data_IF_742506129974
#
_entry.id   IF_742506129974
#
_cell.length_a   1.000
_cell.length_b   1.000
_cell.length_c   1.000
_cell.angle_alpha   90.00
_cell.angle_beta   90.00
_cell.angle_gamma   90.00
#
_symmetry.space_group_name_H-M   'P 1'
#
loop_
_entity.id
_entity.type
_entity.pdbx_description
1 polymer ?
#
# COMPACT_ATOMS: atom_id res chain seq x y z
N UNK A 1 18.37 18.37 0.98
CA UNK A 1 17.15 18.38 1.82
C UNK A 1 16.59 17.16 2.57
N UNK A 2 15.77 17.17 3.69
CA UNK A 2 15.33 15.90 4.24
C UNK A 2 13.35 15.75 3.54
N UNK A 3 13.60 14.56 3.27
CA UNK A 3 12.03 14.15 2.77
C UNK A 3 11.82 12.72 3.54
N UNK A 4 10.75 12.92 3.66
CA UNK A 4 9.77 12.00 4.28
C UNK A 4 8.87 11.52 3.68
N UNK A 5 8.70 10.24 3.00
CA UNK A 5 7.59 10.01 2.11
C UNK A 5 6.73 8.83 2.94
N UNK A 6 5.47 8.93 2.59
CA UNK A 6 4.74 7.86 3.64
C UNK A 6 3.44 7.56 2.38
N UNK A 7 3.40 5.98 3.48
CA UNK A 7 2.70 4.93 1.73
C UNK A 7 1.62 4.27 3.09
N UNK A 8 0.73 3.49 2.48
CA UNK A 8 -0.09 2.24 3.39
C UNK A 8 0.60 1.25 2.16
N UNK A 9 1.19 0.21 3.97
CA UNK A 9 1.55 -0.59 3.55
C UNK A 9 1.03 -1.96 2.15
N UNK A 10 1.78 -1.44 0.91
CA UNK A 10 1.50 -2.58 0.11
C UNK A 10 2.05 -2.23 -1.20
N UNK A 11 2.40 -3.26 -2.01
CA UNK A 11 3.08 -2.83 -3.04
C UNK A 11 2.76 -2.01 -4.22
N UNK A 12 1.40 -2.33 -4.59
CA UNK A 12 0.66 -1.13 -5.20
C UNK A 12 1.26 0.62 -5.35
N UNK A 13 1.03 0.18 -3.85
CA UNK A 13 1.19 1.95 -3.15
C UNK A 13 2.98 2.58 -3.31
N UNK A 14 3.51 1.31 -2.92
CA UNK A 14 5.47 1.82 -2.94
C UNK A 14 6.04 1.90 -4.13
N UNK A 15 5.67 0.51 -4.81
CA UNK A 15 6.53 0.18 -6.03
C UNK A 15 6.81 1.65 -6.92
N UNK A 16 5.55 2.53 -7.09
CA UNK A 16 5.73 3.76 -7.90
C UNK A 16 6.45 4.74 -7.24
N UNK A 17 6.88 5.09 -5.95
CA UNK A 17 7.30 5.63 -5.62
C UNK A 17 8.78 5.88 -5.52
N UNK A 18 9.11 4.86 -5.66
CA UNK A 18 10.87 4.00 -5.59
C UNK A 18 11.67 5.24 -6.96
N UNK A 19 11.11 4.75 -8.19
CA UNK A 19 11.64 5.63 -8.86
C UNK A 19 12.22 7.37 -9.03
N UNK A 20 11.15 8.12 -8.05
CA UNK A 20 11.20 9.60 -7.11
C UNK A 20 12.00 9.46 -6.21
N UNK A 21 12.08 8.30 -5.76
CA UNK A 21 12.38 8.52 -4.30
C UNK A 21 14.36 8.23 -4.30
N UNK A 22 14.12 7.56 -5.74
CA UNK A 22 15.64 7.10 -6.06
C UNK A 22 16.28 8.69 -6.74
N UNK A 23 15.59 9.56 -7.43
CA UNK A 23 16.05 10.60 -8.15
C UNK A 23 15.89 11.57 -6.75
N UNK A 24 15.39 12.18 -5.95
CA UNK A 24 15.36 12.97 -4.98
C UNK A 24 16.83 12.73 -4.47
N UNK A 25 16.87 11.57 -3.59
CA UNK A 25 18.51 10.86 -3.01
C UNK A 25 19.35 11.14 -4.35
N UNK A 26 19.71 10.48 -5.50
CA UNK A 26 20.30 11.12 -6.11
C UNK A 26 20.48 12.47 -6.51
N UNK A 27 19.63 13.65 -6.57
CA UNK A 27 19.65 14.96 -6.41
C UNK A 27 20.39 15.51 -4.72
N UNK A 28 20.98 14.37 -4.10
CA UNK A 28 21.47 14.74 -2.77
C UNK A 28 20.77 15.12 -1.60
N UNK A 29 19.50 14.45 -1.78
CA UNK A 29 18.59 15.02 -0.39
C UNK A 29 18.51 13.20 0.30
N UNK A 30 18.09 13.81 1.73
CA UNK A 30 18.35 12.46 2.62
C UNK A 30 16.66 12.25 2.35
N UNK A 31 16.60 10.85 2.05
CA UNK A 31 15.05 10.27 1.90
C UNK A 31 15.08 8.89 2.77
N UNK A 32 13.81 9.03 3.32
CA UNK A 32 13.01 8.03 4.42
C UNK A 32 11.89 8.04 3.79
N UNK A 33 11.29 6.52 4.16
CA UNK A 33 10.09 5.84 3.88
C UNK A 33 9.58 5.69 5.17
N UNK A 34 8.27 6.11 5.34
CA UNK A 34 7.62 5.73 6.63
C UNK A 34 6.11 5.27 6.72
N UNK A 35 5.69 4.08 7.36
CA UNK A 35 4.68 3.25 6.55
C UNK A 35 4.72 2.31 8.13
N UNK A 36 3.71 1.20 8.53
CA UNK A 36 3.17 -0.05 9.57
C UNK A 36 4.80 -0.80 9.50
N UNK A 37 5.10 -0.54 11.08
CA UNK A 37 6.07 -1.99 10.69
C UNK A 37 6.14 -3.41 9.79
N UNK A 38 5.20 -3.39 9.68
CA UNK A 38 4.62 -4.69 8.89
C UNK A 38 5.63 -4.62 7.41
N UNK A 39 5.42 -2.99 7.39
CA UNK A 39 6.27 -2.73 5.65
C UNK A 39 8.23 -2.62 5.57
N UNK A 40 8.58 -2.79 6.49
CA UNK A 40 9.33 -2.39 6.98
C UNK A 40 10.64 -3.33 5.87
N UNK A 41 10.49 -4.91 5.56
CA UNK A 41 11.23 -5.03 5.32
C UNK A 41 11.36 -5.03 3.55
N UNK A 42 10.07 -5.02 3.35
CA UNK A 42 10.34 -4.08 1.81
C UNK A 42 10.39 -2.76 1.11
N UNK A 43 10.28 -1.91 2.45
CA UNK A 43 11.01 -0.94 1.84
C UNK A 43 12.98 -0.79 2.21
N UNK A 44 13.33 -1.78 2.84
CA UNK A 44 14.79 -1.82 2.93
C UNK A 44 14.99 -2.74 1.96
N UNK A 45 14.51 -3.90 1.29
CA UNK A 45 15.06 -4.58 0.19
C UNK A 45 14.70 -3.66 -1.19
N UNK A 46 14.11 -2.49 -0.77
CA UNK A 46 14.25 -1.04 -2.19
C UNK A 46 15.42 -0.88 -1.73
N UNK A 47 16.33 -0.60 -1.02
CA UNK A 47 17.42 0.18 -0.22
C UNK A 47 16.88 1.28 -0.03
N UNK A 48 15.90 1.90 0.55
CA UNK A 48 15.95 2.73 1.16
C UNK A 48 15.90 2.60 3.03
N UNK A 49 16.13 3.57 3.16
CA UNK A 49 15.82 3.63 5.06
C UNK A 49 14.38 3.88 5.66
N UNK A 50 13.95 3.17 6.31
CA UNK A 50 12.75 3.19 7.15
C UNK A 50 12.11 3.36 8.25
N UNK A 51 11.42 4.59 8.57
CA UNK A 51 10.67 4.62 9.95
C UNK A 51 9.39 3.85 10.04
N UNK A 52 9.19 3.09 10.72
CA UNK A 52 7.94 2.46 11.89
C UNK A 52 6.89 4.10 12.37
N UNK A 53 5.77 4.04 11.25
CA UNK A 53 4.79 4.93 12.13
C UNK A 53 3.25 4.24 11.85
N UNK A 54 2.59 5.02 13.27
CA UNK A 54 1.32 4.44 13.21
C UNK A 54 1.15 2.64 13.10
N UNK A 55 -0.04 2.13 13.33
CA UNK A 55 -0.43 0.82 13.79
C UNK A 55 0.69 -0.21 12.75
N UNK A 56 0.85 -1.47 13.16
CA UNK A 56 0.82 -2.27 12.68
C UNK A 56 0.15 -3.38 11.53
N UNK A 57 -0.52 -2.31 10.97
CA UNK A 57 -1.61 -2.25 9.68
C UNK A 57 -0.77 -3.54 8.99
N UNK A 58 -1.24 -4.03 7.53
CA UNK A 58 -0.77 -4.94 6.47
C UNK A 58 -2.35 -5.26 5.48
N UNK A 59 -1.77 -5.01 4.51
CA UNK A 59 -2.96 -5.14 3.65
C UNK A 59 -3.50 -6.34 3.36
N UNK A 60 -2.11 -8.09 3.85
CA UNK A 60 -2.71 -9.17 3.81
C UNK A 60 -3.62 -9.43 4.67
N UNK A 61 -3.74 -8.74 6.30
CA UNK A 61 -4.13 -9.20 7.11
C UNK A 61 -5.52 -8.00 7.92
N UNK A 62 -5.76 -7.07 7.29
CA UNK A 62 -6.14 -6.03 7.80
C UNK A 62 -7.32 -5.94 8.79
N UNK A 63 -8.00 -7.40 8.81
CA UNK A 63 -8.68 -7.42 9.97
C UNK A 63 -7.90 -7.45 11.50
N UNK A 64 -6.55 -7.54 11.65
CA UNK A 64 -6.02 -7.66 12.89
C UNK A 64 -5.55 -6.41 13.15
N UNK A 65 -5.72 -5.35 12.46
CA UNK A 65 -4.92 -3.93 13.05
C UNK A 65 -6.89 -3.34 13.34
N UNK A 66 -7.70 -3.80 12.41
CA UNK A 66 -8.66 -2.51 12.21
C UNK A 66 -9.96 -3.94 11.55
N UNK A 67 -10.47 -4.68 13.12
CA UNK A 67 -11.40 -5.49 13.37
C UNK A 67 -12.62 -4.85 12.48
N UNK A 68 -12.99 -3.65 12.94
CA UNK A 68 -14.22 -2.68 12.02
C UNK A 68 -14.28 -2.96 10.47
N UNK A 69 -13.11 -2.79 9.92
CA UNK A 69 -12.84 -3.30 8.36
C UNK A 69 -13.47 -4.77 7.52
N UNK A 70 -13.58 -5.34 8.50
CA UNK A 70 -14.41 -6.89 8.30
C UNK A 70 -15.75 -6.35 8.56
N UNK A 71 -16.01 -5.75 9.00
CA UNK A 71 -17.93 -4.96 9.51
C UNK A 71 -18.17 -4.17 8.30
N UNK A 72 -17.06 -3.43 7.76
CA UNK A 72 -17.24 -2.22 6.38
C UNK A 72 -16.96 -3.28 5.05
N UNK A 73 -16.22 -3.91 5.34
CA UNK A 73 -16.00 -5.11 4.14
C UNK A 73 -17.02 -5.79 3.65
N UNK A 74 -17.94 -6.39 4.61
CA UNK A 74 -18.75 -7.24 4.65
C UNK A 74 -20.75 -6.35 4.39
N UNK A 75 -20.39 -5.35 4.92
CA UNK A 75 -21.67 -4.36 4.33
C UNK A 75 -21.23 -3.76 2.81
N UNK A 76 -20.52 -5.02 1.95
CA UNK A 76 -20.13 -4.51 0.98
C UNK A 76 -20.04 -3.01 0.28
N UNK A 77 -18.65 -2.30 1.07
CA UNK A 77 -18.70 -1.53 0.83
C UNK A 77 -16.63 -1.11 1.09
N UNK A 78 -16.50 -2.29 1.18
CA UNK A 78 -14.94 -2.27 1.50
C UNK A 78 -13.71 -1.97 -0.14
N UNK A 79 -14.32 -3.09 -1.30
CA UNK A 79 -13.33 -2.91 -2.24
C UNK A 79 -14.43 -3.73 -3.15
N UNK A 80 -15.39 -2.38 -3.75
CA UNK A 80 -16.00 -2.45 -4.84
C UNK A 80 -15.60 -2.44 -6.51
N UNK A 81 -14.12 -3.21 -6.73
CA UNK A 81 -13.70 -2.83 -8.04
C UNK A 81 -14.52 -4.43 -8.82
N UNK A 82 -15.64 -3.95 -9.46
CA UNK A 82 -16.24 -4.99 -10.20
C UNK A 82 -15.03 -5.16 -11.00
N UNK A 83 -14.52 -6.38 -10.92
CA UNK A 83 -13.69 -6.85 -12.16
C UNK A 83 -14.40 -6.68 -13.51
N UNK A 84 -14.52 -5.93 -14.52
CA UNK A 84 -14.54 -5.73 -15.70
C UNK A 84 -15.05 -7.40 -16.42
N UNK A 85 -14.26 -8.59 -16.30
CA UNK A 85 -14.15 -9.32 -16.75
C UNK A 85 -15.35 -10.55 -16.11
N UNK A 86 -16.36 -9.95 -14.90
CA UNK A 86 -17.46 -10.74 -14.86
C UNK A 86 -18.49 -10.77 -15.57
N UNK A 87 -18.39 -9.11 -16.51
CA UNK A 87 -19.53 -9.25 -17.10
C UNK A 87 -19.74 -9.48 -18.64
N UNK A 88 -18.48 -10.14 -18.60
CA UNK A 88 -18.56 -11.00 -20.27
C UNK A 88 -19.40 -12.47 -19.98
N UNK A 89 -18.63 -13.10 -18.98
CA UNK A 89 -19.47 -14.37 -18.51
C UNK A 89 -20.84 -14.41 -18.88
N UNK A 90 -21.92 -13.66 -18.43
CA UNK A 90 -23.18 -13.52 -18.28
C UNK A 90 -23.88 -13.68 -19.67
N UNK A 91 -23.21 -13.19 -20.52
CA UNK A 91 -23.93 -12.92 -21.92
C UNK A 91 -24.53 -14.39 -22.43
N UNK A 92 -25.69 -14.50 -21.54
CA UNK A 92 -27.34 -15.87 -22.00
C UNK A 92 -28.23 -14.64 -22.11
N UNK A 93 -28.38 -14.47 -23.67
CA UNK A 93 -29.69 -14.13 -23.77
C UNK A 93 -30.51 -12.39 -23.61
N UNK A 94 -31.35 -12.03 -24.82
CA UNK A 94 -32.19 -12.61 -25.61
C UNK A 94 -31.79 -13.46 -26.79
#
# INVERSE_FOLDING_TARGET
MRVLLTTQPGRGHFDPMVPCAAALRTAGHEVRVASSAAFARTVETAGFDFTAIGENFSWENPETTFPEFVDFARRGQGLGQRNHLDEMESGGGP
#
